data_IF_211219550729
#
_entry.id   IF_211219550729
#
_cell.length_a   1.000
_cell.length_b   1.000
_cell.length_c   1.000
_cell.angle_alpha   90.00
_cell.angle_beta   90.00
_cell.angle_gamma   90.00
#
_symmetry.space_group_name_H-M   'P 1'
#
loop_
_entity.id
_entity.type
_entity.pdbx_description
1 polymer ?
#
# COMPACT_ATOMS: atom_id res chain seq x y z
N UNK A 1 8.78 -36.83 3.20
CA UNK A 1 7.10 -36.51 2.99
C UNK A 1 7.63 -35.06 3.78
N UNK A 2 7.73 -33.79 3.31
CA UNK A 2 7.80 -32.63 3.61
C UNK A 2 6.90 -31.89 4.74
N UNK A 3 6.82 -31.60 6.03
CA UNK A 3 5.60 -31.43 6.86
C UNK A 3 4.99 -30.11 6.58
N UNK A 4 3.85 -29.45 5.44
CA UNK A 4 4.19 -28.27 5.54
C UNK A 4 2.84 -27.82 6.72
N UNK A 5 3.30 -26.83 7.03
CA UNK A 5 2.47 -25.96 8.16
C UNK A 5 1.74 -25.31 7.71
N UNK A 6 0.24 -25.59 8.09
CA UNK A 6 -1.17 -25.02 7.44
C UNK A 6 -2.12 -24.11 8.79
N UNK A 7 -2.26 -23.05 8.61
CA UNK A 7 -3.35 -22.43 9.53
C UNK A 7 -4.87 -22.56 9.05
N UNK A 8 -5.59 -23.79 9.74
CA UNK A 8 -7.21 -24.36 8.83
C UNK A 8 -8.00 -23.39 9.94
N UNK A 9 -9.15 -22.68 9.25
CA UNK A 9 -9.98 -22.09 9.70
C UNK A 9 -11.07 -22.53 9.62
N UNK A 10 -12.23 -23.46 10.51
CA UNK A 10 -13.29 -23.95 9.99
C UNK A 10 -14.36 -23.56 10.95
N UNK A 11 -15.65 -24.12 11.19
CA UNK A 11 -16.72 -24.32 12.74
C UNK A 11 -16.19 -25.52 13.14
N UNK A 12 -15.74 -25.22 14.38
CA UNK A 12 -15.15 -26.07 15.48
C UNK A 12 -14.05 -26.97 15.48
N UNK A 13 -13.63 -26.14 14.02
CA UNK A 13 -11.80 -26.84 13.72
C UNK A 13 -11.21 -26.32 15.36
N UNK A 14 -10.20 -26.99 16.01
CA UNK A 14 -9.31 -26.32 16.98
C UNK A 14 -10.09 -26.69 18.30
N UNK A 15 -11.42 -26.69 18.50
CA UNK A 15 -11.92 -26.72 19.40
C UNK A 15 -12.26 -28.12 20.90
N UNK A 16 -11.41 -29.61 19.82
CA UNK A 16 -10.74 -30.42 20.75
C UNK A 16 -9.53 -30.18 21.88
N UNK A 17 -9.42 -30.80 22.53
CA UNK A 17 -7.78 -30.74 22.79
C UNK A 17 -6.45 -31.40 21.66
N UNK A 18 -5.94 -30.45 21.61
CA UNK A 18 -5.22 -30.83 20.73
C UNK A 18 -3.69 -31.08 21.35
N UNK A 19 -3.32 -32.50 20.52
CA UNK A 19 -3.32 -32.64 19.19
C UNK A 19 -4.53 -33.87 18.54
N UNK A 20 -5.09 -33.33 17.72
CA UNK A 20 -6.03 -34.53 17.18
C UNK A 20 -6.26 -34.45 15.27
N UNK A 21 -6.87 -35.37 15.26
CA UNK A 21 -7.14 -35.64 13.72
C UNK A 21 -8.28 -34.76 13.19
N UNK A 22 -8.33 -34.26 12.02
CA UNK A 22 -9.82 -33.65 11.39
C UNK A 22 -10.10 -34.85 10.63
N UNK A 23 -11.29 -35.27 10.98
CA UNK A 23 -11.88 -36.58 10.15
C UNK A 23 -12.86 -36.05 9.08
N UNK A 24 -13.55 -34.64 9.11
CA UNK A 24 -14.44 -34.11 8.75
C UNK A 24 -14.17 -32.58 7.57
N UNK A 25 -13.48 -32.80 6.72
CA UNK A 25 -12.89 -31.71 5.88
C UNK A 25 -14.05 -30.93 5.22
N UNK A 26 -15.18 -30.84 5.39
CA UNK A 26 -16.48 -30.05 5.22
C UNK A 26 -16.80 -29.16 6.47
N UNK A 27 -15.99 -28.86 7.35
CA UNK A 27 -16.08 -27.98 8.45
C UNK A 27 -14.64 -27.05 8.14
N UNK A 28 -13.85 -27.19 7.03
CA UNK A 28 -12.64 -26.29 6.66
C UNK A 28 -13.50 -25.12 5.46
N UNK A 29 -13.45 -24.02 6.58
CA UNK A 29 -13.83 -22.76 5.33
C UNK A 29 -12.73 -22.47 4.87
N UNK A 30 -11.84 -22.07 5.01
CA UNK A 30 -10.21 -21.29 4.73
C UNK A 30 -8.89 -22.38 4.96
N UNK A 31 -7.66 -22.34 4.43
CA UNK A 31 -6.60 -23.10 4.42
C UNK A 31 -6.17 -21.99 3.91
N UNK A 32 -5.16 -21.20 5.30
CA UNK A 32 -3.69 -21.21 4.90
C UNK A 32 -2.46 -21.77 4.59
N UNK A 33 -1.73 -21.01 3.67
CA UNK A 33 -0.58 -21.78 3.49
C UNK A 33 0.59 -20.93 3.69
N UNK A 34 2.03 -21.12 4.47
CA UNK A 34 3.31 -20.52 4.44
C UNK A 34 3.09 -19.08 4.93
N UNK A 35 2.14 -19.57 6.31
CA UNK A 35 1.88 -18.13 7.70
C UNK A 35 2.95 -18.31 8.61
N UNK A 36 3.80 -17.77 9.21
CA UNK A 36 4.29 -17.76 10.49
C UNK A 36 3.88 -17.74 11.42
N UNK A 37 4.62 -18.32 12.25
CA UNK A 37 3.89 -19.22 13.78
C UNK A 37 3.33 -17.72 14.50
N UNK A 38 4.13 -16.63 14.74
CA UNK A 38 3.69 -15.77 15.23
C UNK A 38 2.44 -14.99 14.71
N UNK A 39 2.00 -14.93 13.21
CA UNK A 39 0.88 -14.43 12.63
C UNK A 39 -0.27 -15.42 12.95
N UNK A 40 0.25 -16.83 13.48
CA UNK A 40 -1.00 -17.54 13.81
C UNK A 40 -1.53 -18.00 15.02
N UNK A 41 -0.08 -17.15 15.94
CA UNK A 41 -0.69 -17.22 17.25
C UNK A 41 -1.83 -15.79 17.51
N UNK A 42 -1.50 -15.02 16.95
CA UNK A 42 -1.70 -13.53 16.54
C UNK A 42 -3.56 -13.73 16.36
N UNK A 43 -3.61 -14.36 14.96
CA UNK A 43 -4.73 -14.82 14.42
C UNK A 43 -5.88 -15.27 15.45
N UNK A 44 -5.22 -16.29 16.64
CA UNK A 44 -5.73 -17.03 17.65
C UNK A 44 -6.91 -15.88 18.74
N UNK A 45 -6.59 -14.62 18.62
CA UNK A 45 -7.60 -13.80 19.65
C UNK A 45 -8.29 -12.98 17.99
N UNK A 46 -8.66 -13.11 16.99
CA UNK A 46 -9.11 -12.72 16.18
C UNK A 46 -10.90 -13.24 15.96
N UNK A 47 -11.69 -12.59 16.42
CA UNK A 47 -13.06 -13.56 15.92
C UNK A 47 -13.19 -13.93 14.45
N UNK A 48 -14.08 -15.08 14.35
CA UNK A 48 -13.93 -15.73 13.26
C UNK A 48 -15.05 -14.51 12.02
N UNK A 49 -16.04 -14.16 12.24
CA UNK A 49 -16.64 -13.32 11.23
C UNK A 49 -15.56 -12.06 10.30
N UNK A 50 -14.68 -11.34 11.81
CA UNK A 50 -13.46 -10.69 11.14
C UNK A 50 -12.41 -11.16 10.30
N UNK A 51 -12.05 -12.50 10.62
CA UNK A 51 -11.33 -13.36 9.78
C UNK A 51 -11.69 -14.24 8.47
N UNK A 52 -13.15 -13.96 8.40
CA UNK A 52 -13.87 -14.22 7.37
C UNK A 52 -13.88 -13.06 6.09
N UNK A 53 -14.41 -11.88 6.96
CA UNK A 53 -14.29 -11.01 5.96
C UNK A 53 -13.13 -10.60 5.50
N UNK A 54 -12.12 -10.22 6.41
CA UNK A 54 -10.79 -10.51 5.76
C UNK A 54 -10.19 -10.98 4.64
N UNK A 55 -10.61 -11.99 5.05
CA UNK A 55 -10.36 -13.02 3.69
C UNK A 55 -10.71 -12.88 2.14
N UNK A 56 -12.47 -12.53 2.70
CA UNK A 56 -13.30 -11.81 1.32
C UNK A 56 -12.62 -10.65 0.86
N UNK A 57 -12.17 -9.77 1.67
CA UNK A 57 -11.77 -8.61 1.48
C UNK A 57 -10.23 -8.79 0.49
N UNK A 58 -9.62 -9.70 1.03
CA UNK A 58 -8.16 -10.13 0.20
C UNK A 58 -8.49 -10.92 -1.29
N UNK A 59 -9.30 -11.77 -1.18
CA UNK A 59 -10.08 -12.32 -2.30
C UNK A 59 -10.11 -11.30 -3.60
N UNK A 60 -11.35 -10.50 -3.26
CA UNK A 60 -11.64 -9.32 -4.10
C UNK A 60 -10.30 -8.84 -4.32
N UNK A 61 -9.79 -8.30 -3.70
CA UNK A 61 -8.46 -7.58 -3.80
C UNK A 61 -7.46 -8.36 -4.94
N UNK A 62 -7.24 -9.29 -4.78
CA UNK A 62 -6.47 -10.55 -5.81
C UNK A 62 -7.23 -10.29 -7.53
N UNK A 63 -8.91 -10.07 -7.11
CA UNK A 63 -9.72 -10.27 -8.73
C UNK A 63 -9.01 -8.96 -9.27
N UNK A 64 -9.76 -7.54 -8.26
CA UNK A 64 -9.58 -6.49 -9.64
C UNK A 64 -7.98 -5.70 -9.05
N UNK A 65 -6.97 -6.18 -8.26
CA UNK A 65 -5.52 -5.68 -8.70
C UNK A 65 -4.61 -7.63 -9.20
N UNK A 66 -5.63 -7.62 -9.84
CA UNK A 66 -5.00 -9.19 -10.87
C UNK A 66 -3.54 -8.89 -11.39
N UNK A 67 -3.44 -7.60 -11.58
CA UNK A 67 -1.64 -6.77 -11.94
C UNK A 67 -0.87 -7.29 -10.68
N UNK A 68 -1.17 -7.30 -9.86
CA UNK A 68 -0.22 -7.31 -8.26
C UNK A 68 -0.23 -8.82 -7.29
N UNK A 69 0.38 -8.96 -6.61
CA UNK A 69 0.92 -9.85 -5.87
C UNK A 69 0.78 -9.97 -4.34
N UNK A 70 0.20 -10.34 -3.68
CA UNK A 70 -0.16 -10.15 -2.05
C UNK A 70 0.54 -10.95 -1.17
N UNK A 71 1.58 -10.82 -0.15
CA UNK A 71 1.88 -12.04 0.76
C UNK A 71 0.54 -12.37 1.15
N UNK A 72 0.81 -13.92 1.32
CA UNK A 72 0.21 -14.66 2.46
C UNK A 72 0.03 -14.09 3.74
N UNK A 73 0.64 -13.53 4.31
CA UNK A 73 -0.19 -13.02 5.63
C UNK A 73 -0.65 -12.02 5.57
N UNK A 74 -1.01 -10.97 4.14
CA UNK A 74 -1.64 -10.00 4.21
C UNK A 74 -3.44 -10.38 5.27
N UNK A 75 -4.28 -11.66 4.88
CA UNK A 75 -4.90 -11.67 5.55
C UNK A 75 -5.12 -11.45 7.03
N UNK A 76 -3.99 -11.36 7.67
CA UNK A 76 -4.02 -11.54 9.09
C UNK A 76 -3.75 -10.64 9.46
N UNK A 77 -2.99 -9.80 8.98
CA UNK A 77 -2.23 -8.57 8.85
C UNK A 77 -3.56 -7.48 9.00
N UNK A 78 -4.64 -7.42 7.83
CA UNK A 78 -5.50 -7.01 8.03
C UNK A 78 -6.69 -6.99 8.84
N UNK A 79 -6.77 -8.82 9.17
CA UNK A 79 -7.41 -9.31 9.93
C UNK A 79 -7.61 -8.42 11.40
N UNK A 80 -6.69 -8.28 12.11
CA UNK A 80 -5.47 -7.87 13.09
C UNK A 80 -6.01 -6.36 13.47
N UNK A 81 -6.14 -5.17 12.15
CA UNK A 81 -6.04 -4.22 12.06
C UNK A 81 -7.99 -4.15 11.97
N UNK A 82 -8.41 -4.75 11.56
CA UNK A 82 -10.23 -4.54 11.54
C UNK A 82 -10.44 -5.22 12.46
N UNK A 83 -10.10 -6.19 13.73
CA UNK A 83 -10.48 -6.56 14.94
C UNK A 83 -10.05 -5.50 16.13
N UNK A 84 -9.65 -4.65 15.45
CA UNK A 84 -9.26 -3.42 16.42
C UNK A 84 -10.01 -2.32 15.95
N UNK A 85 -10.00 -1.85 14.71
CA UNK A 85 -11.00 -1.15 14.03
C UNK A 85 -12.22 -1.32 14.61
N UNK A 86 -12.93 -2.25 14.52
CA UNK A 86 -13.86 -3.14 14.94
C UNK A 86 -14.38 -2.85 16.34
N UNK A 87 -13.29 -3.16 17.44
CA UNK A 87 -13.21 -2.94 19.01
C UNK A 87 -13.37 -1.40 19.49
N UNK A 88 -12.28 -0.37 18.87
CA UNK A 88 -12.37 0.92 19.33
C UNK A 88 -13.60 1.53 18.55
N UNK A 89 -14.47 1.49 17.36
CA UNK A 89 -16.23 1.60 17.35
C UNK A 89 -16.86 1.05 17.93
N UNK A 90 -17.23 0.36 18.69
CA UNK A 90 -17.94 -0.02 20.01
C UNK A 90 -17.40 0.79 20.94
N UNK A 91 -16.14 0.92 21.32
CA UNK A 91 -16.11 2.12 22.26
C UNK A 91 -16.26 3.51 22.27
N UNK A 92 -16.87 3.82 20.83
CA UNK A 92 -16.62 5.27 20.23
C UNK A 92 -15.59 5.75 20.31
N UNK A 93 -14.30 5.12 19.78
CA UNK A 93 -13.20 5.63 19.92
C UNK A 93 -13.37 6.13 18.09
N UNK A 94 -12.74 6.88 18.13
CA UNK A 94 -12.43 7.81 16.60
C UNK A 94 -10.92 8.49 16.15
N UNK A 95 -10.25 7.08 15.44
CA UNK A 95 -8.62 8.10 15.11
C UNK A 95 -9.14 8.63 13.61
N UNK A 96 -8.52 9.47 13.99
CA UNK A 96 -8.61 10.65 12.30
C UNK A 96 -7.34 10.43 11.71
N UNK A 97 -7.33 9.80 10.49
CA UNK A 97 -5.76 9.61 9.59
C UNK A 97 -5.44 10.72 8.79
N UNK A 98 -4.83 11.23 9.05
CA UNK A 98 -3.94 12.63 8.57
C UNK A 98 -3.92 12.19 6.99
N UNK A 99 -3.49 10.99 6.95
CA UNK A 99 -2.44 10.40 5.14
C UNK A 99 -4.45 10.40 4.61
N UNK A 100 -5.59 10.38 4.87
CA UNK A 100 -6.76 9.81 4.36
C UNK A 100 -7.22 10.62 2.54
N UNK A 101 -6.23 11.29 2.75
CA UNK A 101 -6.26 12.48 1.53
C UNK A 101 -4.98 12.30 0.15
N UNK A 102 -3.89 11.89 1.00
CA UNK A 102 -3.03 11.27 0.32
C UNK A 102 -2.54 10.32 -0.23
N UNK A 103 -3.80 9.01 0.45
CA UNK A 103 -3.76 7.37 0.40
C UNK A 103 -4.37 7.90 -0.62
N UNK A 104 -5.46 8.64 -0.64
CA UNK A 104 -6.76 8.64 -1.73
C UNK A 104 -5.91 8.78 -3.45
N UNK A 105 -5.14 9.66 -3.12
CA UNK A 105 -4.48 9.91 -4.51
C UNK A 105 -3.32 9.25 -4.90
N UNK A 106 -2.42 8.84 -4.00
CA UNK A 106 -1.31 7.91 -4.10
C UNK A 106 -1.49 6.71 -4.49
N UNK A 107 -2.81 6.02 -3.68
CA UNK A 107 -3.51 4.29 -3.65
C UNK A 107 -5.01 4.35 -4.59
N UNK A 108 -5.34 5.12 -5.55
CA UNK A 108 -6.95 5.51 -5.63
C UNK A 108 -7.61 4.03 -5.92
N UNK A 109 -6.76 2.84 -6.83
CA UNK A 109 -7.33 1.76 -6.52
C UNK A 109 -7.65 1.00 -5.43
N UNK A 110 -6.53 0.11 -4.36
CA UNK A 110 -6.44 0.19 -2.91
C UNK A 110 -7.43 1.52 -2.40
N UNK A 111 -7.78 2.60 -2.62
CA UNK A 111 -8.20 3.51 -1.43
C UNK A 111 -9.98 2.95 -2.09
N UNK A 112 -10.26 2.35 -3.43
CA UNK A 112 -11.15 2.12 -3.89
C UNK A 112 -12.01 0.79 -2.57
N UNK A 113 -10.88 0.11 -3.03
CA UNK A 113 -10.80 -1.35 -2.30
C UNK A 113 -11.22 -1.09 -1.04
N UNK A 114 -10.45 -0.22 -0.31
CA UNK A 114 -10.86 0.16 1.40
C UNK A 114 -12.28 0.78 1.42
N UNK A 115 -12.77 0.79 0.65
CA UNK A 115 -14.32 1.57 0.86
C UNK A 115 -15.37 0.66 1.03
N UNK A 116 -15.56 -0.39 -0.16
CA UNK A 116 -16.06 -1.45 -0.34
C UNK A 116 -15.79 -2.44 0.66
N UNK A 117 -14.41 -2.68 1.42
CA UNK A 117 -14.05 -3.55 2.68
C UNK A 117 -14.24 -2.33 3.70
N UNK A 118 -15.29 -1.52 3.91
CA UNK A 118 -16.17 -1.37 4.97
C UNK A 118 -17.14 -1.35 4.88
N UNK A 119 -17.78 -1.41 3.89
CA UNK A 119 -19.42 -1.53 3.94
C UNK A 119 -18.97 -3.57 4.02
N UNK A 120 -18.25 -4.30 3.54
CA UNK A 120 -18.44 -5.50 3.74
C UNK A 120 -18.15 -6.18 5.15
N UNK A 121 -17.13 -5.10 5.76
CA UNK A 121 -17.23 -4.99 7.16
C UNK A 121 -19.17 -5.28 8.12
N UNK A 122 -19.41 -3.83 7.78
CA UNK A 122 -20.86 -3.53 8.17
C UNK A 122 -21.93 -4.80 7.84
N UNK A 123 -21.59 -5.39 6.98
CA UNK A 123 -22.66 -6.44 6.28
C UNK A 123 -22.09 -7.75 6.93
N UNK A 124 -21.19 -7.96 7.81
CA UNK A 124 -20.96 -9.24 8.15
C UNK A 124 -21.01 -9.40 9.53
N UNK A 125 -20.46 -8.67 10.32
CA UNK A 125 -19.68 -8.13 11.59
C UNK A 125 -21.02 -6.84 12.17
N UNK A 126 -21.60 -6.15 11.09
CA UNK A 126 -22.92 -5.13 11.88
C UNK A 126 -21.80 -3.83 12.20
N UNK A 127 -21.38 -4.09 12.37
CA UNK A 127 -20.36 -2.58 12.86
C UNK A 127 -20.36 -1.85 11.84
N UNK A 128 -20.60 -0.30 11.46
CA UNK A 128 -20.28 0.95 10.60
C UNK A 128 -18.85 1.14 11.55
N UNK A 129 -18.05 0.30 10.35
CA UNK A 129 -16.54 1.55 10.51
C UNK A 129 -16.37 3.01 10.20
N UNK A 130 -15.75 3.77 10.61
CA UNK A 130 -15.41 5.12 10.15
C UNK A 130 -14.99 5.41 8.66
N UNK A 131 -15.42 5.96 7.80
CA UNK A 131 -14.90 6.28 6.49
C UNK A 131 -13.51 6.52 6.39
N UNK A 132 -12.71 6.75 7.47
CA UNK A 132 -11.30 7.17 7.33
C UNK A 132 -10.64 5.42 7.49
N UNK A 133 -11.34 4.86 7.82
CA UNK A 133 -11.00 3.45 7.74
C UNK A 133 -10.66 2.63 6.45
N UNK A 134 -11.40 3.16 5.66
CA UNK A 134 -11.25 2.90 4.12
C UNK A 134 -9.24 3.40 3.96
N UNK A 135 -8.59 4.21 3.91
CA UNK A 135 -7.42 4.77 4.20
C UNK A 135 -6.36 3.37 4.82
N UNK A 136 -6.81 3.06 6.13
CA UNK A 136 -6.20 2.12 6.93
C UNK A 136 -6.14 0.95 6.02
N UNK A 137 -7.26 0.32 5.59
CA UNK A 137 -7.47 -0.79 4.48
C UNK A 137 -6.93 -0.71 3.45
N UNK A 138 -6.40 0.80 2.90
CA UNK A 138 -5.44 0.88 1.69
C UNK A 138 -4.35 0.41 1.47
N UNK A 139 -3.78 0.60 2.78
CA UNK A 139 -2.06 0.57 3.16
C UNK A 139 -2.00 -0.59 3.63
N UNK A 140 -2.88 -1.22 4.34
CA UNK A 140 -2.62 -2.32 4.27
C UNK A 140 -2.72 -3.29 2.97
N UNK A 141 -3.40 -2.91 2.22
CA UNK A 141 -3.69 -3.73 1.09
C UNK A 141 -2.12 -3.52 0.02
N UNK A 142 -1.87 -2.44 -0.14
CA UNK A 142 -0.15 -1.86 -0.77
C UNK A 142 1.10 -2.29 0.22
N UNK A 143 0.83 -2.43 1.23
CA UNK A 143 1.75 -3.44 2.44
C UNK A 143 1.96 -4.05 1.81
N UNK A 144 0.64 -5.31 1.89
CA UNK A 144 0.93 -6.63 1.46
C UNK A 144 1.14 -6.88 -0.13
N UNK A 145 1.08 -5.97 -0.76
CA UNK A 145 1.91 -6.26 -2.10
C UNK A 145 3.19 -6.57 -2.50
N UNK A 146 3.84 -6.20 -1.33
CA UNK A 146 5.47 -6.48 -1.67
C UNK A 146 5.64 -8.16 -1.36
N UNK A 147 6.50 -8.70 -2.45
CA UNK A 147 6.89 -10.01 -1.96
C UNK A 147 8.00 -10.09 -1.25
N UNK A 148 7.79 -11.38 -0.65
CA UNK A 148 8.69 -11.82 -0.04
C UNK A 148 9.44 -11.28 1.66
N UNK A 149 9.35 -10.07 1.82
CA UNK A 149 9.52 -9.29 3.04
C UNK A 149 8.31 -8.22 3.56
N UNK A 150 8.36 -8.64 4.39
CA UNK A 150 6.59 -8.13 4.87
C UNK A 150 6.90 -6.59 4.60
N UNK A 151 5.96 -6.42 4.06
CA UNK A 151 5.43 -4.68 3.40
C UNK A 151 5.69 -3.57 4.32
N UNK A 152 6.72 -3.14 4.71
CA UNK A 152 6.55 -2.17 5.58
C UNK A 152 5.57 -0.87 5.62
N UNK A 153 4.49 -0.96 6.59
CA UNK A 153 3.77 0.11 6.45
C UNK A 153 4.47 1.04 7.03
N UNK A 154 5.41 1.36 7.70
CA UNK A 154 6.29 2.79 7.62
C UNK A 154 6.60 2.81 6.40
N UNK A 155 7.47 2.30 5.11
CA UNK A 155 7.80 2.51 4.20
C UNK A 155 6.60 3.28 3.25
N UNK A 156 4.99 2.44 3.60
CA UNK A 156 3.72 2.79 2.66
C UNK A 156 3.95 4.07 3.00
N UNK A 157 3.27 4.49 3.99
CA UNK A 157 3.45 6.15 4.68
C UNK A 157 4.33 7.04 4.14
N UNK A 158 5.79 6.85 4.43
CA UNK A 158 6.74 7.57 3.60
C UNK A 158 6.28 7.96 2.21
N UNK A 159 6.20 6.68 1.78
CA UNK A 159 6.11 7.01 0.36
C UNK A 159 4.89 7.90 0.04
N UNK A 160 3.66 7.61 0.77
CA UNK A 160 2.46 8.48 0.27
C UNK A 160 2.87 9.87 0.34
N UNK A 161 3.39 10.30 2.13
CA UNK A 161 3.82 11.73 2.41
C UNK A 161 4.85 12.38 1.40
N UNK A 162 6.25 11.46 0.91
CA UNK A 162 6.96 12.23 0.10
C UNK A 162 6.47 12.36 -1.35
N UNK A 163 5.57 11.49 -1.66
CA UNK A 163 4.78 12.00 -3.20
C UNK A 163 3.99 12.74 -3.26
N UNK A 164 3.28 13.36 -1.91
CA UNK A 164 2.37 14.40 -1.89
C UNK A 164 3.08 16.13 -1.32
N UNK A 165 4.57 15.75 -1.02
CA UNK A 165 5.48 16.75 -0.95
C UNK A 165 5.85 16.84 -1.87
N UNK A 166 5.99 16.01 -3.15
CA UNK A 166 7.01 16.45 -4.10
C UNK A 166 5.65 16.69 -5.41
N UNK A 167 5.02 16.40 -5.09
CA UNK A 167 3.65 17.15 -5.69
C UNK A 167 3.25 18.83 -5.85
N UNK A 168 3.47 19.19 -4.15
CA UNK A 168 3.93 20.67 -3.88
C UNK A 168 4.96 21.01 -4.67
N UNK A 169 5.67 20.65 -4.04
CA UNK A 169 7.28 21.33 -5.12
C UNK A 169 6.79 21.73 -6.13
N UNK A 170 6.53 20.77 -7.50
CA UNK A 170 6.06 20.77 -9.05
C UNK A 170 5.12 21.72 -9.05
N UNK A 171 3.85 22.01 -7.86
CA UNK A 171 3.12 22.76 -8.17
C UNK A 171 3.80 24.50 -7.86
N UNK A 172 4.28 24.29 -7.16
CA UNK A 172 5.07 25.75 -6.94
C UNK A 172 6.14 25.83 -7.64
N UNK A 173 7.06 25.05 -8.19
CA UNK A 173 8.12 25.59 -8.93
C UNK A 173 7.61 26.26 -10.42
N UNK A 174 6.23 25.33 -11.17
CA UNK A 174 5.74 25.30 -12.42
C UNK A 174 4.87 26.51 -12.22
N UNK A 175 4.26 26.87 -11.07
CA UNK A 175 3.44 27.80 -11.17
C UNK A 175 1.84 27.42 -11.51
N UNK A 176 1.90 26.11 -11.44
CA UNK A 176 0.34 25.59 -11.91
C UNK A 176 -0.27 24.98 -10.76
N UNK A 177 -1.88 24.60 -10.80
CA UNK A 177 -2.69 23.60 -10.26
C UNK A 177 -2.93 22.28 -10.41
N UNK A 178 -2.52 21.33 -10.47
CA UNK A 178 -2.50 19.93 -10.68
C UNK A 178 -3.64 19.32 -10.63
N UNK A 179 -4.19 19.33 -12.14
CA UNK A 179 -5.35 17.93 -11.86
C UNK A 179 -4.80 16.27 -11.81
N UNK A 180 -5.25 16.36 -10.33
CA UNK A 180 -4.72 14.94 -9.63
C UNK A 180 -5.65 13.89 -10.34
N UNK A 181 -6.69 14.19 -11.45
CA UNK A 181 -7.59 13.14 -12.01
C UNK A 181 -7.02 13.15 -13.45
N UNK A 182 -5.79 13.81 -13.91
CA UNK A 182 -5.31 13.72 -15.12
C UNK A 182 -4.48 12.68 -15.54
N UNK A 183 -4.40 11.90 -16.51
CA UNK A 183 -3.05 10.76 -17.09
C UNK A 183 -2.12 10.92 -16.87
N UNK A 184 -1.77 12.52 -17.25
CA UNK A 184 -0.56 12.60 -16.84
C UNK A 184 -0.02 13.23 -14.93
N UNK A 185 -0.90 12.79 -14.50
CA UNK A 185 -0.68 13.02 -12.76
C UNK A 185 -0.75 11.23 -12.54
N UNK A 186 -1.68 10.89 -12.88
CA UNK A 186 -2.03 9.08 -12.62
C UNK A 186 0.05 8.54 -13.03
N UNK A 187 -0.05 8.43 -13.85
CA UNK A 187 1.62 8.62 -14.54
C UNK A 187 2.63 9.02 -13.81
N UNK A 188 2.98 10.31 -13.15
CA UNK A 188 3.54 11.11 -12.69
C UNK A 188 3.75 9.90 -10.99
N UNK A 189 2.74 10.32 -10.34
CA UNK A 189 2.50 9.04 -9.23
C UNK A 189 2.79 8.03 -9.22
N UNK A 190 2.55 7.33 -10.34
CA UNK A 190 2.67 5.66 -10.89
C UNK A 190 4.52 5.45 -10.33
N UNK A 191 5.08 6.67 -11.28
CA UNK A 191 6.22 6.12 -11.65
C UNK A 191 7.17 6.83 -10.23
N UNK A 192 6.57 8.24 -9.29
CA UNK A 192 6.76 7.75 -7.88
C UNK A 192 7.18 6.92 -7.09
N UNK A 193 5.77 6.28 -7.20
CA UNK A 193 5.76 5.25 -6.42
C UNK A 193 6.47 4.19 -6.31
N UNK A 194 6.93 4.09 -7.69
CA UNK A 194 8.59 3.38 -8.14
C UNK A 194 9.74 3.46 -7.80
N UNK A 195 9.76 4.99 -7.86
CA UNK A 195 11.11 5.74 -7.27
C UNK A 195 11.17 5.57 -6.18
N UNK A 196 9.95 5.95 -4.71
CA UNK A 196 10.08 5.64 -3.57
C UNK A 196 10.09 4.61 -3.11
N UNK A 197 10.05 3.43 -3.50
CA UNK A 197 9.96 1.52 -3.50
C UNK A 197 11.68 1.24 -3.28
N UNK A 198 12.01 2.02 -4.45
CA UNK A 198 13.74 1.71 -4.98
C UNK A 198 15.17 2.74 -3.60
N UNK A 199 14.61 3.88 -3.73
CA UNK A 199 15.17 4.95 -2.98
C UNK A 199 14.96 4.47 -0.95
N UNK A 200 14.21 4.27 -0.97
CA UNK A 200 14.04 3.70 0.42
C UNK A 200 14.80 2.06 0.69
N UNK A 201 14.41 1.23 -0.28
CA UNK A 201 15.05 0.03 -0.30
C UNK A 201 16.38 0.15 -0.55
N UNK A 202 17.74 1.65 -0.67
CA UNK A 202 18.27 1.97 -1.18
C UNK A 202 19.18 0.99 -2.43
N UNK A 203 17.91 0.52 -3.22
CA UNK A 203 18.31 0.01 -4.51
C UNK A 203 19.14 0.86 -5.98
N UNK A 204 20.26 0.80 -5.85
CA UNK A 204 21.12 1.73 -6.69
C UNK A 204 20.30 0.90 -8.42
N UNK A 205 20.39 2.22 -9.17
CA UNK A 205 20.47 2.28 -10.55
C UNK A 205 21.30 2.37 -11.42
N UNK A 206 22.47 1.86 -12.00
CA UNK A 206 23.40 1.81 -12.80
C UNK A 206 23.06 2.81 -14.08
N UNK A 207 23.50 4.40 -13.99
CA UNK A 207 23.03 5.44 -14.63
C UNK A 207 24.31 4.87 -16.20
N UNK A 208 24.09 4.80 -16.89
CA UNK A 208 24.57 4.42 -18.38
C UNK A 208 23.85 5.69 -19.35
N UNK A 209 23.19 6.77 -19.08
CA UNK A 209 23.01 7.85 -20.30
C UNK A 209 23.40 9.28 -19.78
N UNK A 210 24.58 9.40 -19.01
CA UNK A 210 24.86 10.56 -18.98
C UNK A 210 24.69 11.81 -20.00
N UNK A 211 25.29 11.63 -21.21
CA UNK A 211 24.84 12.40 -22.29
C UNK A 211 23.84 13.09 -22.41
N UNK A 212 23.07 12.13 -22.34
CA UNK A 212 21.07 12.58 -22.49
C UNK A 212 20.69 12.86 -21.40
N UNK A 213 21.24 13.14 -20.34
CA UNK A 213 21.07 13.57 -19.08
C UNK A 213 21.49 15.15 -19.52
N UNK A 214 22.67 15.26 -19.47
CA UNK A 214 23.11 16.55 -20.24
C UNK A 214 22.21 17.55 -21.04
N UNK A 215 22.17 16.82 -22.38
CA UNK A 215 21.28 17.61 -22.79
C UNK A 215 19.70 18.13 -22.56
N UNK A 216 18.92 16.46 -22.06
CA UNK A 216 17.80 17.03 -21.44
C UNK A 216 17.80 18.09 -20.53
N UNK A 217 19.19 18.68 -19.60
CA UNK A 217 19.06 19.34 -19.15
C UNK A 217 19.33 20.89 -19.29
N UNK A 218 19.75 20.76 -20.52
CA UNK A 218 19.89 22.28 -21.42
C UNK A 218 18.42 22.36 -21.92
N UNK A 219 17.82 21.40 -22.22
CA UNK A 219 16.46 21.64 -22.81
C UNK A 219 15.41 22.24 -22.46
N UNK A 220 15.49 21.51 -21.68
CA UNK A 220 14.03 21.54 -20.35
C UNK A 220 14.90 22.19 -19.08
N UNK A 221 15.05 23.63 -18.54
CA UNK A 221 15.94 23.62 -17.52
C UNK A 221 14.74 23.91 -16.81
N UNK A 222 13.63 24.26 -16.67
CA UNK A 222 12.69 24.43 -15.20
C UNK A 222 12.39 23.27 -15.11
N UNK A 223 12.35 22.19 -15.71
CA UNK A 223 11.59 20.86 -15.70
C UNK A 223 13.21 20.49 -14.70
N UNK A 224 14.37 20.69 -14.58
CA UNK A 224 15.81 20.39 -14.46
C UNK A 224 15.81 21.28 -13.01
N UNK A 225 15.09 22.20 -12.78
CA UNK A 225 15.14 22.67 -11.61
C UNK A 225 14.51 22.19 -10.69
N UNK A 226 12.94 21.75 -10.83
CA UNK A 226 12.07 21.65 -10.17
C UNK A 226 12.52 19.77 -9.52
N UNK A 227 13.37 19.44 -10.69
CA UNK A 227 13.84 17.82 -10.74
C UNK A 227 14.60 17.85 -9.42
N UNK A 228 16.04 18.77 -9.20
CA UNK A 228 16.77 19.27 -8.42
C UNK A 228 16.33 19.45 -6.92
N UNK A 229 15.21 20.40 -7.02
CA UNK A 229 14.68 20.51 -5.84
C UNK A 229 14.26 19.22 -4.95
N UNK A 230 13.62 18.56 -6.05
CA UNK A 230 12.68 17.40 -5.44
C UNK A 230 13.54 16.43 -4.75
N UNK A 231 15.17 16.45 -5.59
CA UNK A 231 16.08 15.52 -4.99
C UNK A 231 16.71 16.44 -3.78
N UNK A 232 16.72 17.58 -3.43
CA UNK A 232 17.30 18.44 -2.48
C UNK A 232 16.58 17.84 -0.65
N UNK A 233 15.07 18.11 -1.72
CA UNK A 233 13.95 17.25 -0.79
C UNK A 233 14.07 16.03 0.21
N UNK A 234 14.51 15.22 -1.08
CA UNK A 234 14.46 13.48 -0.71
C UNK A 234 15.57 12.89 0.31
N UNK A 235 17.10 14.07 -0.25
CA UNK A 235 18.22 14.00 0.48
C UNK A 235 18.03 14.60 1.91
N UNK A 236 17.76 15.90 2.27
CA UNK A 236 17.33 16.41 3.37
C UNK A 236 16.75 15.72 4.35
N UNK A 237 15.23 15.26 3.85
CA UNK A 237 14.16 14.54 4.71
C UNK A 237 14.28 12.83 5.09
N UNK A 238 15.13 12.30 4.08
CA UNK A 238 15.06 10.71 4.28
C UNK A 238 16.60 10.20 3.72
N UNK A 239 17.51 11.09 3.53
CA UNK A 239 18.88 10.99 3.52
C UNK A 239 19.18 10.37 2.43
N UNK A 240 18.50 10.30 1.22
CA UNK A 240 18.46 9.62 -0.52
C UNK A 240 18.45 10.67 -1.05
N UNK A 241 19.19 10.08 -2.04
CA UNK A 241 19.42 10.58 -3.33
C UNK A 241 19.03 10.08 -4.55
N UNK A 242 18.69 10.85 -5.94
CA UNK A 242 18.52 10.12 -7.01
C UNK A 242 19.57 10.40 -8.24
N UNK A 243 19.77 8.96 -8.97
CA UNK A 243 20.34 8.97 -9.71
C UNK A 243 19.95 10.51 -10.95
N UNK A 244 21.30 10.50 -11.87
CA UNK A 244 21.05 11.39 -13.21
C UNK A 244 20.40 10.67 -13.80
N UNK A 245 19.78 9.49 -14.16
CA UNK A 245 18.80 8.77 -14.86
C UNK A 245 17.24 8.67 -14.03
N UNK A 246 17.38 9.18 -12.67
CA UNK A 246 16.26 9.39 -11.97
C UNK A 246 15.60 10.81 -12.23
N UNK A 247 16.53 11.67 -11.97
CA UNK A 247 16.45 13.17 -12.37
C UNK A 247 15.19 13.08 -13.54
N UNK A 248 16.57 12.27 -14.81
CA UNK A 248 15.69 12.62 -16.12
C UNK A 248 14.56 12.03 -16.52
N UNK A 249 14.20 10.98 -15.69
CA UNK A 249 12.65 10.78 -15.43
C UNK A 249 11.69 11.18 -15.11
N UNK A 250 12.15 12.02 -14.04
CA UNK A 250 11.10 13.16 -13.15
C UNK A 250 11.58 14.41 -14.15
N UNK A 251 12.31 15.10 -14.58
CA UNK A 251 12.08 16.04 -15.94
C UNK A 251 11.04 15.47 -17.12
N UNK A 252 11.12 14.14 -17.14
CA UNK A 252 9.80 13.82 -18.58
C UNK A 252 8.84 14.25 -18.11
N UNK A 253 8.82 13.34 -16.58
CA UNK A 253 7.38 13.51 -16.01
C UNK A 253 6.54 14.80 -16.08
N UNK A 254 7.81 15.96 -15.11
CA UNK A 254 7.28 17.13 -14.50
C UNK A 254 6.70 17.76 -16.21
N UNK A 255 7.60 17.78 -17.18
CA UNK A 255 7.47 18.41 -18.95
C UNK A 255 6.05 18.50 -19.14
N UNK A 256 5.36 16.63 -18.81
CA UNK A 256 4.83 16.56 -19.33
C UNK A 256 3.24 17.10 -18.25
N UNK A 257 3.01 17.29 -17.08
CA UNK A 257 2.71 17.87 -16.68
C UNK A 257 2.40 19.60 -16.89
N UNK A 258 3.51 20.40 -16.87
CA UNK A 258 3.50 21.81 -17.87
C UNK A 258 2.92 21.94 -18.73
N UNK A 259 2.92 20.56 -19.74
CA UNK A 259 2.24 21.13 -21.22
C UNK A 259 0.43 21.11 -20.88
N UNK A 260 0.06 20.61 -20.10
CA UNK A 260 -1.40 20.58 -20.05
C UNK A 260 -1.94 21.37 -19.56
N UNK A 261 -1.22 22.82 -19.35
CA UNK A 261 -1.53 24.20 -19.13
C UNK A 261 -1.15 25.10 -19.90
#
# INVERSE_FOLDING_TARGET
VARAELVIFGRGVGFPHMPYTLRDERRIQRIFRDVSEHVAEAAATISDEVLVVSSDIVDLAKVELSDLRFSPNLVFTLADHLQFAVERTRENITIENPLAADVAYVYPREYGLGKTAIGMVKNRVGISLPATEACSVALHLVSGEAGEDQGDMDLVVKSAKAIEKITDIVEGELNISIDRNSYAYVRFVAHLRFLMGRLFKHEAVASENGALFEEAAKDFPRAYVCARKIDGFLKEEYGTSCTNEEILYLMMHIGRLATQH
#
